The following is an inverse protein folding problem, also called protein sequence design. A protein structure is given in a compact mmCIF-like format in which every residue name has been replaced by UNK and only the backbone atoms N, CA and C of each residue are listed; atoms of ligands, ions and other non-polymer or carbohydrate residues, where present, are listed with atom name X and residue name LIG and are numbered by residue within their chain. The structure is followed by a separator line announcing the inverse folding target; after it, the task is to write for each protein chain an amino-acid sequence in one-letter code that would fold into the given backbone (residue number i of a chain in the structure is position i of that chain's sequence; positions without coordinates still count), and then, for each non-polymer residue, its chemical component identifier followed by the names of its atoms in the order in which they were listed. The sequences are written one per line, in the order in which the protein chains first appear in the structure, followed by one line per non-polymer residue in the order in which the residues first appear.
data_IF_357356662630
#
_entry.id   IF_357356662630
#
_cell.length_a   1.000
_cell.length_b   1.000
_cell.length_c   1.000
_cell.angle_alpha   90.00
_cell.angle_beta   90.00
_cell.angle_gamma   90.00
#
_symmetry.space_group_name_H-M   'P 1'
#
loop_
_entity.id
_entity.type
_entity.pdbx_description
1 polymer ?
#
# COMPACT_ATOMS: atom_id res chain seq x y z
N UNK A 1 -7.48 27.42 -2.27
CA UNK A 1 -6.08 26.60 -2.31
C UNK A 1 -4.98 27.26 -1.66
N UNK A 2 -4.55 28.47 -1.35
CA UNK A 2 -4.34 29.01 -0.14
C UNK A 2 -3.55 29.27 0.70
N UNK A 3 -4.86 28.66 1.53
CA UNK A 3 -5.04 28.93 3.22
C UNK A 3 -4.11 27.50 3.93
N UNK A 4 -4.69 26.00 2.88
CA UNK A 4 -4.11 25.26 3.42
C UNK A 4 -2.81 24.67 3.55
N UNK A 5 -1.79 25.55 2.78
CA UNK A 5 -0.16 25.52 2.52
C UNK A 5 -0.02 26.26 3.79
N UNK A 6 -0.49 27.35 4.08
CA UNK A 6 -0.19 28.24 4.66
C UNK A 6 0.49 27.62 6.85
N UNK A 7 -0.54 26.64 6.70
CA UNK A 7 -0.64 26.41 8.19
C UNK A 7 0.15 24.70 8.52
N UNK A 8 1.15 24.64 7.54
CA UNK A 8 2.60 23.56 8.01
C UNK A 8 3.04 23.84 9.21
N UNK A 9 3.05 25.44 9.56
CA UNK A 9 3.98 25.86 10.11
C UNK A 9 3.02 25.63 11.67
N UNK A 10 3.53 24.32 12.63
CA UNK A 10 3.37 24.45 14.25
C UNK A 10 2.25 25.55 14.87
N UNK A 11 2.20 26.57 14.69
CA UNK A 11 0.93 27.58 15.17
C UNK A 11 -0.13 27.72 15.15
N UNK A 12 -0.46 27.68 13.11
CA UNK A 12 -1.58 27.45 12.63
C UNK A 12 -2.45 25.73 12.77
N UNK A 13 -1.59 25.16 13.14
CA UNK A 13 -2.53 23.58 13.68
C UNK A 13 -3.57 23.76 14.57
N UNK A 14 -3.65 24.67 15.85
CA UNK A 14 -4.09 24.86 17.08
C UNK A 14 -4.95 25.58 16.71
N UNK A 15 -5.10 26.77 16.16
CA UNK A 15 -6.36 27.52 15.82
C UNK A 15 -7.33 26.95 14.89
N UNK A 16 -7.15 26.31 13.82
CA UNK A 16 -7.93 25.26 12.97
C UNK A 16 -8.30 24.50 13.74
N UNK A 17 -8.47 23.53 15.06
CA UNK A 17 -8.84 22.76 16.41
C UNK A 17 -10.13 23.39 16.75
N UNK A 18 -10.01 24.80 16.87
CA UNK A 18 -11.59 24.87 17.72
C UNK A 18 -12.69 25.72 16.85
N UNK A 19 -12.37 25.47 15.54
CA UNK A 19 -13.83 25.37 14.92
C UNK A 19 -14.18 24.32 13.86
N UNK A 20 -13.65 23.08 14.05
CA UNK A 20 -13.97 21.71 13.19
C UNK A 20 -14.00 20.53 14.70
N UNK A 21 -15.46 20.44 14.76
CA UNK A 21 -15.95 20.00 16.04
C UNK A 21 -15.50 18.22 16.12
N UNK A 22 -15.99 17.54 14.34
CA UNK A 22 -16.77 16.38 14.10
C UNK A 22 -15.89 15.55 13.04
N UNK A 23 -15.07 14.34 12.96
CA UNK A 23 -14.42 13.88 12.32
C UNK A 23 -15.98 13.10 11.71
N UNK A 24 -16.55 12.83 10.27
CA UNK A 24 -16.87 11.33 9.95
C UNK A 24 -16.06 10.71 9.23
N UNK A 25 -15.92 10.09 10.02
CA UNK A 25 -15.09 8.36 9.45
C UNK A 25 -15.82 7.46 8.31
N UNK A 26 -15.87 7.67 7.32
CA UNK A 26 -16.19 6.46 6.37
C UNK A 26 -15.35 5.09 6.08
N UNK A 27 -15.82 4.44 6.38
CA UNK A 27 -15.05 2.84 6.07
C UNK A 27 -15.78 2.40 4.79
N UNK A 28 -15.60 3.02 3.37
CA UNK A 28 -16.07 2.57 1.99
C UNK A 28 -15.10 1.69 1.34
N UNK A 29 -15.02 0.16 1.57
CA UNK A 29 -14.89 -0.48 0.68
C UNK A 29 -15.35 -1.90 0.87
N UNK A 30 -16.46 -2.38 0.31
CA UNK A 30 -17.10 -3.50 0.13
C UNK A 30 -16.09 -5.05 -0.25
N UNK A 31 -15.27 -5.45 0.55
CA UNK A 31 -14.29 -6.61 -0.09
C UNK A 31 -15.20 -7.76 0.26
N UNK A 32 -16.26 -7.79 -0.57
CA UNK A 32 -17.19 -9.42 -0.28
C UNK A 32 -17.38 -10.20 -0.93
N UNK A 33 -16.82 -11.52 -1.13
CA UNK A 33 -17.24 -12.81 -1.17
C UNK A 33 -17.30 -13.62 -3.06
N UNK A 34 -16.41 -14.92 -3.10
CA UNK A 34 -15.97 -15.87 -3.78
C UNK A 34 -14.69 -16.12 -3.81
N UNK A 35 -14.08 -16.53 -3.19
CA UNK A 35 -12.02 -17.57 -3.54
C UNK A 35 -11.79 -18.34 -2.86
N UNK A 36 -12.41 -19.43 -2.78
CA UNK A 36 -11.38 -20.11 -2.09
C UNK A 36 -10.96 -21.09 -3.12
N UNK A 37 -10.73 -21.26 -4.61
CA UNK A 37 -10.26 -21.12 -5.44
C UNK A 37 -9.21 -20.53 -6.50
N UNK A 38 -9.32 -19.06 -6.18
CA UNK A 38 -8.65 -18.17 -7.22
C UNK A 38 -7.58 -17.70 -6.20
N UNK A 39 -7.66 -17.60 -4.95
CA UNK A 39 -6.68 -17.32 -3.75
C UNK A 39 -5.40 -18.37 -4.42
N UNK A 40 -5.47 -19.86 -3.98
CA UNK A 40 -4.30 -20.16 -3.97
C UNK A 40 -3.81 -20.38 -5.65
N UNK A 41 -4.33 -19.75 -6.56
CA UNK A 41 -3.66 -19.15 -8.36
C UNK A 41 -3.27 -17.99 -8.31
N UNK A 42 -3.65 -17.13 -7.48
CA UNK A 42 -3.02 -15.41 -7.03
C UNK A 42 -1.62 -15.60 -6.60
N UNK A 43 -1.39 -16.58 -5.34
CA UNK A 43 -0.01 -16.82 -4.99
C UNK A 43 0.65 -17.39 -5.37
N UNK A 44 0.11 -18.33 -6.65
CA UNK A 44 1.33 -19.10 -7.63
C UNK A 44 1.38 -18.63 -8.62
N UNK A 45 0.71 -17.42 -9.16
CA UNK A 45 0.90 -16.84 -10.49
C UNK A 45 1.90 -15.83 -10.39
N UNK A 46 2.15 -15.20 -9.19
CA UNK A 46 2.53 -13.50 -9.25
C UNK A 46 3.81 -14.23 -8.94
N UNK A 47 5.07 -14.46 -9.89
CA UNK A 47 6.25 -13.95 -9.84
C UNK A 47 6.77 -12.90 -9.53
N UNK A 48 6.38 -12.17 -8.69
CA UNK A 48 6.41 -10.47 -8.14
C UNK A 48 5.24 -10.27 -7.64
N UNK A 49 5.59 -9.87 -6.30
CA UNK A 49 3.98 -9.19 -5.63
C UNK A 49 4.57 -7.47 -5.33
N UNK A 50 3.48 -6.93 -5.80
CA UNK A 50 2.93 -5.85 -5.37
C UNK A 50 1.58 -5.30 -4.26
N UNK A 51 2.07 -4.97 -3.13
CA UNK A 51 0.64 -4.68 -2.24
C UNK A 51 -0.08 -4.46 -2.64
N UNK A 52 -1.15 -4.96 -2.36
CA UNK A 52 -3.02 -4.80 -3.05
C UNK A 52 -3.39 -3.50 -2.94
N UNK A 53 -2.83 -2.77 -1.40
CA UNK A 53 -3.56 -1.57 -2.17
C UNK A 53 -3.03 -0.50 -3.19
N UNK A 54 -2.33 -1.15 -4.06
CA UNK A 54 -1.64 -0.02 -5.19
C UNK A 54 -2.36 -0.92 -6.23
N UNK A 55 -2.92 -2.17 -6.44
CA UNK A 55 -3.67 -2.62 -7.40
C UNK A 55 -5.10 -2.40 -7.82
N UNK A 56 -5.54 -1.37 -6.87
CA UNK A 56 -6.86 -1.35 -6.48
C UNK A 56 -6.86 -0.02 -7.55
N UNK A 57 -7.96 0.67 -8.13
CA UNK A 57 -7.67 1.93 -8.37
C UNK A 57 -8.46 2.88 -7.19
N UNK A 58 -7.63 2.83 -6.19
CA UNK A 58 -7.77 4.12 -5.14
C UNK A 58 -8.24 5.18 -4.83
N UNK A 59 -8.52 6.08 -4.14
CA UNK A 59 -9.13 7.22 -4.04
C UNK A 59 -8.43 8.30 -4.84
N UNK A 60 -7.56 8.10 -5.31
CA UNK A 60 -6.34 9.11 -5.87
C UNK A 60 -7.15 9.41 -7.32
N UNK A 61 -7.47 7.97 -7.90
CA UNK A 61 -7.66 8.10 -9.48
C UNK A 61 -9.18 8.58 -9.53
N UNK A 62 -9.14 9.83 -9.62
CA UNK A 62 -10.18 10.85 -10.14
C UNK A 62 -11.64 10.05 -10.82
N UNK A 63 -11.60 9.37 -11.80
CA UNK A 63 -12.32 8.21 -12.06
C UNK A 63 -12.63 6.92 -11.38
N UNK A 64 -12.36 6.47 -10.33
CA UNK A 64 -12.35 5.35 -9.49
C UNK A 64 -14.17 5.95 -8.53
N UNK A 65 -14.53 4.53 -8.64
CA UNK A 65 -15.75 4.41 -7.90
C UNK A 65 -15.88 5.66 -6.37
N UNK A 66 -14.69 5.15 -5.92
CA UNK A 66 -14.45 5.41 -4.15
C UNK A 66 -13.61 6.79 -4.56
N UNK A 67 -13.31 7.76 -5.27
CA UNK A 67 -13.33 9.00 -5.33
C UNK A 67 -14.69 9.55 -5.71
N UNK A 68 -15.57 9.05 -6.97
CA UNK A 68 -16.91 9.74 -7.16
C UNK A 68 -17.59 9.96 -5.77
N UNK A 69 -17.66 8.54 -4.85
CA UNK A 69 -18.75 8.76 -4.33
C UNK A 69 -18.03 9.57 -2.86
N UNK A 70 -16.99 9.66 -2.62
CA UNK A 70 -15.89 10.34 -1.87
C UNK A 70 -16.31 12.08 -1.94
N UNK A 71 -16.12 12.20 -3.28
CA UNK A 71 -16.85 13.84 -3.87
C UNK A 71 -18.22 13.91 -3.85
N UNK A 72 -19.01 12.89 -3.82
CA UNK A 72 -20.99 12.65 -3.47
C UNK A 72 -21.13 13.46 -2.60
N UNK A 73 -19.88 12.55 -1.52
CA UNK A 73 -20.80 12.80 0.04
C UNK A 73 -20.31 13.90 0.14
N UNK A 74 -19.17 14.18 0.12
CA UNK A 74 -19.10 15.80 0.48
C UNK A 74 -19.95 16.66 0.31
N UNK A 75 -20.52 16.62 -1.42
CA UNK A 75 -21.28 17.72 -1.60
C UNK A 75 -22.89 17.16 -0.74
N UNK A 76 -23.01 16.56 -0.67
CA UNK A 76 -23.96 15.93 0.11
C UNK A 76 -24.41 16.58 1.37
N UNK A 77 -23.00 16.36 2.39
CA UNK A 77 -22.96 17.63 3.69
C UNK A 77 -22.97 19.14 3.02
N UNK A 78 -22.19 19.35 1.89
CA UNK A 78 -22.25 21.01 1.89
C UNK A 78 -23.99 21.44 1.45
N UNK A 79 -24.03 20.16 0.86
CA UNK A 79 -25.69 20.64 0.50
C UNK A 79 -27.22 20.63 1.81
N UNK A 80 -26.90 19.73 2.46
CA UNK A 80 -27.23 20.22 4.13
C UNK A 80 -27.08 21.10 4.65
N UNK A 81 -25.81 22.51 4.51
CA UNK A 81 -25.48 23.92 5.08
C UNK A 81 -24.16 23.63 5.91
N UNK A 82 -23.43 22.14 5.87
CA UNK A 82 -22.32 21.97 7.07
C UNK A 82 -21.19 22.59 5.89
N UNK A 83 -20.08 23.72 6.78
CA UNK A 83 -18.93 23.54 6.05
C UNK A 83 -17.68 22.03 6.06
N UNK A 84 -17.30 22.01 5.03
CA UNK A 84 -16.58 20.26 5.08
C UNK A 84 -15.06 20.29 4.42
N UNK A 85 -14.40 20.09 5.26
CA UNK A 85 -13.17 19.35 5.31
C UNK A 85 -12.98 18.29 5.03
N UNK A 86 -11.60 17.80 3.41
CA UNK A 86 -11.52 16.38 3.60
C UNK A 86 -10.03 15.91 3.27
N UNK A 87 -10.02 14.41 4.10
CA UNK A 87 -8.85 13.90 3.56
C UNK A 87 -8.00 13.38 2.45
N UNK A 88 -8.75 13.85 1.47
CA UNK A 88 -8.46 13.17 0.09
C UNK A 88 -6.96 13.29 0.01
N UNK A 89 -6.63 14.59 0.19
CA UNK A 89 -5.46 15.28 -0.29
C UNK A 89 -4.15 15.31 0.59
N UNK A 90 -4.38 14.06 1.57
CA UNK A 90 -4.01 14.04 3.17
C UNK A 90 -3.81 14.91 4.08
N UNK A 91 -3.95 14.37 5.30
CA UNK A 91 -3.13 14.48 6.33
C UNK A 91 -3.97 16.30 7.08
N UNK A 92 -5.54 15.76 7.06
CA UNK A 92 -6.15 16.86 8.03
C UNK A 92 -6.60 16.16 9.59
N UNK A 93 -6.75 14.98 9.61
CA UNK A 93 -6.52 14.32 10.50
C UNK A 93 -5.70 12.78 10.96
N UNK A 94 -5.71 11.79 12.07
CA UNK A 94 -4.70 11.03 12.21
C UNK A 94 -6.50 10.27 12.05
N UNK A 95 -6.56 9.67 10.59
CA UNK A 95 -7.44 8.58 10.11
C UNK A 95 -7.97 7.65 11.11
N UNK A 96 -6.93 6.50 11.11
CA UNK A 96 -6.81 5.53 12.25
C UNK A 96 -7.64 5.71 13.78
N UNK A 97 -6.77 6.70 14.41
CA UNK A 97 -7.39 7.30 15.00
C UNK A 97 -8.73 7.83 15.58
N UNK A 98 -8.86 8.50 14.55
CA UNK A 98 -10.36 9.27 14.21
C UNK A 98 -11.91 8.28 13.73
N UNK A 99 -11.04 6.65 12.72
CA UNK A 99 -12.08 5.55 13.05
C UNK A 99 -12.16 4.63 14.07
N UNK A 100 -11.33 4.79 15.01
CA UNK A 100 -11.38 4.01 16.31
C UNK A 100 -12.53 4.95 17.37
N UNK A 101 -12.31 6.26 17.43
CA UNK A 101 -12.94 6.87 18.26
C UNK A 101 -14.55 7.18 17.55
N UNK A 102 -14.50 6.83 16.30
CA UNK A 102 -15.77 6.53 15.57
C UNK A 102 -17.08 5.57 16.03
N UNK A 103 -16.14 4.39 16.33
CA UNK A 103 -16.34 3.29 16.62
C UNK A 103 -16.63 2.23 15.59
N UNK A 104 -15.84 2.54 14.01
CA UNK A 104 -15.91 2.00 12.98
C UNK A 104 -14.77 0.72 12.73
N UNK A 105 -14.22 0.90 13.76
CA UNK A 105 -13.05 -0.33 13.69
C UNK A 105 -11.45 -0.16 15.00
N UNK A 106 -10.73 -1.18 14.78
CA UNK A 106 -9.68 -0.71 15.86
C UNK A 106 -8.42 -0.85 15.33
N UNK A 107 -7.42 -0.23 15.91
CA UNK A 107 -5.72 -0.70 15.56
C UNK A 107 -5.19 -2.08 16.40
N UNK A 108 -5.04 -2.43 15.28
CA UNK A 108 -4.09 -3.70 15.88
C UNK A 108 -2.58 -4.04 15.99
N UNK A 109 -2.28 -5.02 16.22
CA UNK A 109 -0.76 -4.99 16.58
C UNK A 109 0.45 -4.50 15.50
N UNK A 110 -0.38 -4.91 14.33
CA UNK A 110 0.79 -4.06 13.28
C UNK A 110 0.30 -2.92 12.81
N UNK A 111 0.19 -2.37 13.97
CA UNK A 111 -0.54 -0.39 13.08
C UNK A 111 -1.73 -1.03 12.54
N UNK A 112 -1.81 -1.54 11.46
CA UNK A 112 -2.91 -1.35 10.75
C UNK A 112 -4.50 -1.00 11.62
N UNK A 113 -5.36 -0.60 10.56
CA UNK A 113 -6.65 -0.63 10.93
C UNK A 113 -7.98 -1.21 10.35
N UNK A 114 -8.35 -2.34 11.15
CA UNK A 114 -9.25 -3.06 10.95
C UNK A 114 -11.04 -3.00 11.37
N UNK A 115 -11.66 -3.03 10.43
CA UNK A 115 -13.28 -3.32 10.66
C UNK A 115 -13.45 -4.70 10.66
N UNK A 116 -15.12 -4.79 11.13
CA UNK A 116 -15.25 -6.35 10.92
C UNK A 116 -15.08 -6.69 9.39
N UNK A 117 -14.94 -6.35 8.37
CA UNK A 117 -14.36 -6.60 7.36
C UNK A 117 -13.06 -6.72 7.04
N UNK A 118 -11.86 -6.88 8.26
CA UNK A 118 -10.82 -6.92 7.52
C UNK A 118 -10.21 -5.57 7.93
N UNK A 119 -8.54 -5.41 7.37
CA UNK A 119 -8.09 -4.00 7.20
C UNK A 119 -7.59 -3.59 5.59
N UNK A 120 -8.00 -4.47 4.99
CA UNK A 120 -8.02 -3.66 3.35
C UNK A 120 -9.14 -3.60 3.17
N UNK A 121 -8.93 -2.13 3.44
CA UNK A 121 -10.21 -0.59 3.34
C UNK A 121 -9.03 0.83 3.64
N UNK A 122 -10.27 1.18 2.39
CA UNK A 122 -9.83 3.08 2.70
C UNK A 122 -10.17 3.70 3.86
N UNK A 123 -9.76 4.38 4.42
CA UNK A 123 -10.19 5.33 5.27
C UNK A 123 -10.24 6.77 5.29
N UNK A 124 -11.66 7.59 4.98
CA UNK A 124 -11.53 9.06 4.73
C UNK A 124 -12.54 9.52 6.01
N UNK A 125 -12.00 11.06 6.06
CA UNK A 125 -12.61 11.57 7.11
C UNK A 125 -13.03 12.88 6.57
N UNK A 126 -14.10 13.36 6.77
CA UNK A 126 -15.00 14.55 6.34
C UNK A 126 -15.36 15.54 7.91
N UNK A 127 -14.48 16.40 7.83
CA UNK A 127 -14.29 17.72 9.01
C UNK A 127 -15.66 18.20 8.86
N UNK A 128 -16.41 18.66 9.65
CA UNK A 128 -17.27 19.45 9.80
C UNK A 128 -17.64 20.63 10.55
N UNK A 129 -18.44 21.51 10.30
CA UNK A 129 -18.38 22.68 11.28
C UNK A 129 -19.43 22.39 12.82
N UNK A 130 -20.49 21.28 12.62
CA UNK A 130 -21.02 20.49 13.30
C UNK A 130 -20.86 19.81 14.76
N UNK A 131 -21.40 19.65 15.87
CA UNK A 131 -20.68 18.43 16.50
C UNK A 131 -21.83 17.25 16.20
N UNK A 132 -21.27 16.05 16.13
CA UNK A 132 -22.07 15.10 16.20
C UNK A 132 -22.33 14.38 17.15
N UNK A 133 -23.19 13.74 17.62
CA UNK A 133 -23.87 13.55 18.98
C UNK A 133 -23.73 11.96 19.32
N UNK A 134 -23.80 11.20 18.08
CA UNK A 134 -23.90 10.03 17.53
C UNK A 134 -22.82 9.18 17.85
N UNK A 135 -22.11 8.32 18.42
CA UNK A 135 -20.83 8.17 18.41
C UNK A 135 -21.44 5.99 18.56
N UNK A 136 -20.69 5.69 17.50
CA UNK A 136 -21.30 3.89 17.99
C UNK A 136 -19.99 3.13 19.14
N UNK A 137 -20.48 2.39 19.72
CA UNK A 137 -19.45 1.58 20.41
C UNK A 137 -19.05 0.41 19.43
N UNK A 138 -17.72 0.90 19.46
CA UNK A 138 -17.14 -0.42 18.86
C UNK A 138 -17.16 -2.14 19.43
N UNK A 139 -17.70 -2.74 18.64
CA UNK A 139 -17.55 -4.28 19.25
C UNK A 139 -17.07 -5.31 19.00
N UNK A 140 -15.39 -4.76 17.78
CA UNK A 140 -14.30 -5.77 17.77
C UNK A 140 -13.44 -5.99 18.33
N UNK A 141 -13.32 -7.03 18.45
CA UNK A 141 -12.79 -7.54 19.58
C UNK A 141 -11.06 -7.76 19.26
N UNK A 142 -10.40 -7.04 20.06
CA UNK A 142 -8.67 -6.93 20.17
C UNK A 142 -7.96 -8.22 19.74
N UNK A 143 -6.77 -7.50 19.62
CA UNK A 143 -6.09 -8.89 19.08
C UNK A 143 -6.01 -10.11 20.85
N UNK A 144 -5.76 -11.32 20.30
CA UNK A 144 -5.38 -11.95 21.99
C UNK A 144 -4.13 -11.14 22.16
N UNK A 145 -4.11 -11.86 23.93
CA UNK A 145 -2.89 -11.13 24.48
C UNK A 145 -1.34 -12.16 23.98
N UNK A 146 -1.92 -13.04 23.72
CA UNK A 146 -0.49 -14.16 23.29
C UNK A 146 -0.41 -14.26 21.42
N UNK A 147 -1.22 -13.67 20.44
CA UNK A 147 -1.04 -13.60 19.15
C UNK A 147 -0.27 -12.52 18.76
N UNK A 148 0.55 -13.13 18.01
CA UNK A 148 1.79 -12.28 17.60
C UNK A 148 1.85 -12.41 15.97
N UNK A 149 0.98 -13.37 15.12
CA UNK A 149 1.06 -13.76 13.60
C UNK A 149 1.85 -12.54 12.65
N UNK A 150 1.31 -11.26 12.45
CA UNK A 150 1.52 -10.53 12.45
C UNK A 150 3.06 -9.97 12.23
N UNK A 151 3.47 -10.01 13.58
CA UNK A 151 4.90 -9.63 14.15
C UNK A 151 5.83 -10.58 13.32
N UNK A 152 5.35 -12.24 13.70
CA UNK A 152 5.85 -13.36 12.96
C UNK A 152 5.94 -13.65 11.52
N UNK A 153 5.22 -12.70 10.91
CA UNK A 153 5.30 -12.59 9.37
C UNK A 153 6.38 -11.76 8.87
N UNK A 154 6.60 -10.84 9.72
CA UNK A 154 7.08 -9.86 9.03
C UNK A 154 8.45 -10.05 8.79
N UNK A 155 8.87 -10.25 7.38
CA UNK A 155 10.04 -10.75 6.76
C UNK A 155 11.51 -9.67 7.35
N UNK A 156 11.41 -8.78 7.34
CA UNK A 156 12.47 -8.05 7.87
C UNK A 156 12.54 -7.49 9.50
N UNK A 157 11.58 -8.05 10.02
CA UNK A 157 11.25 -8.11 11.55
C UNK A 157 11.43 -6.43 11.94
N UNK A 158 10.61 -5.57 10.90
CA UNK A 158 10.46 -4.28 11.43
C UNK A 158 9.32 -3.86 12.04
N UNK A 159 8.09 -4.83 12.57
CA UNK A 159 7.00 -5.13 13.47
C UNK A 159 8.34 -5.73 14.65
N UNK A 160 8.75 -4.33 15.61
CA UNK A 160 9.61 -4.79 16.72
C UNK A 160 8.57 -5.74 17.70
N UNK A 161 7.53 -5.11 18.14
CA UNK A 161 6.72 -5.35 19.42
C UNK A 161 5.18 -5.31 18.57
N UNK A 162 4.37 -5.53 19.57
CA UNK A 162 2.94 -4.86 19.72
C UNK A 162 2.83 -2.98 19.58
N UNK A 163 2.36 -2.84 18.11
CA UNK A 163 1.65 -1.14 18.02
C UNK A 163 3.35 -0.86 17.45
N UNK A 164 4.60 -1.28 17.43
CA UNK A 164 5.97 -1.14 17.41
C UNK A 164 6.23 -1.32 16.10
N UNK A 165 6.93 -0.19 15.12
CA UNK A 165 7.16 -0.79 14.03
C UNK A 165 8.48 0.12 12.91
N UNK A 166 9.25 -0.04 13.03
CA UNK A 166 10.81 0.10 12.26
C UNK A 166 10.21 0.75 10.97
N UNK A 167 9.97 2.17 10.61
CA UNK A 167 9.64 2.09 9.37
C UNK A 167 11.10 1.81 8.35
N UNK A 168 12.17 2.48 8.98
CA UNK A 168 13.37 2.18 7.74
C UNK A 168 13.86 0.68 7.60
N UNK A 169 13.74 -0.30 8.21
CA UNK A 169 13.83 -1.88 8.27
C UNK A 169 12.48 -2.23 7.25
N UNK A 170 11.01 -1.66 7.13
CA UNK A 170 9.82 -1.90 6.71
C UNK A 170 9.89 -2.03 5.06
N UNK A 171 9.64 -3.22 4.62
CA UNK A 171 9.97 -3.57 2.89
C UNK A 171 9.23 -2.49 2.27
N UNK A 172 7.87 -2.52 2.50
CA UNK A 172 6.89 -1.55 2.09
C UNK A 172 7.78 0.06 1.93
N UNK A 173 8.44 0.79 2.98
CA UNK A 173 9.33 1.49 2.94
C UNK A 173 10.20 1.50 2.07
N UNK A 174 11.21 0.78 2.16
CA UNK A 174 12.45 0.14 1.66
C UNK A 174 11.97 0.07 0.12
N UNK A 175 10.85 -0.69 -0.47
CA UNK A 175 10.65 -0.60 -1.98
C UNK A 175 9.97 0.54 -2.57
N UNK A 176 9.42 1.47 -1.71
CA UNK A 176 8.60 2.76 -2.12
C UNK A 176 8.99 3.88 -1.69
N UNK A 177 10.19 4.36 -0.55
CA UNK A 177 10.43 5.70 -0.38
C UNK A 177 11.62 5.77 -0.58
N UNK A 178 12.56 4.60 0.14
CA UNK A 178 14.03 5.00 1.04
C UNK A 178 14.86 3.89 0.18
N UNK A 179 14.95 2.42 0.06
CA UNK A 179 15.51 1.79 -1.15
C UNK A 179 16.03 2.01 -2.44
N UNK A 180 17.02 3.08 -2.42
CA UNK A 180 17.64 3.61 -3.45
C UNK A 180 18.33 2.19 -4.11
N UNK A 181 19.60 1.90 -3.48
CA UNK A 181 20.23 0.83 -3.88
C UNK A 181 20.43 -0.70 -3.13
N UNK A 182 19.52 -1.13 -3.83
CA UNK A 182 19.40 -2.43 -2.95
C UNK A 182 20.18 -3.28 -2.59
N UNK A 183 21.71 -3.65 -3.40
CA UNK A 183 23.01 -3.63 -3.86
C UNK A 183 23.35 -3.34 -2.60
N UNK A 184 23.10 -2.37 -1.52
CA UNK A 184 23.75 -2.24 -0.47
C UNK A 184 22.97 -2.72 0.83
N UNK A 185 21.90 -2.65 0.49
CA UNK A 185 20.63 -2.83 1.72
C UNK A 185 20.97 -3.89 2.30
N UNK A 186 21.17 -4.16 3.62
CA UNK A 186 21.31 -5.08 4.51
C UNK A 186 19.88 -6.14 4.49
N UNK A 187 19.29 -5.84 4.37
CA UNK A 187 17.89 -6.44 3.92
C UNK A 187 16.99 -7.13 3.03
N UNK A 188 17.60 -6.38 1.67
CA UNK A 188 17.41 -6.87 0.21
C UNK A 188 16.97 -8.29 0.24
N UNK A 189 17.81 -9.30 0.76
CA UNK A 189 17.48 -10.42 0.38
C UNK A 189 16.23 -11.26 1.59
N UNK A 190 15.62 -10.58 2.39
CA UNK A 190 14.43 -11.39 3.09
C UNK A 190 13.04 -10.42 2.20
N UNK A 191 13.26 -9.42 1.20
CA UNK A 191 12.54 -9.04 0.81
C UNK A 191 11.60 -9.75 0.00
N UNK A 192 11.48 -11.11 0.19
CA UNK A 192 11.03 -12.16 -1.05
C UNK A 192 10.52 -12.02 -2.46
N UNK A 193 9.57 -11.90 -2.48
CA UNK A 193 8.50 -11.37 -4.04
C UNK A 193 8.21 -10.11 -4.14
N UNK A 194 8.67 -9.37 -2.96
CA UNK A 194 8.07 -7.71 -3.11
C UNK A 194 8.37 -6.89 -4.13
N UNK A 195 7.94 -6.37 -4.80
CA UNK A 195 8.26 -5.18 -5.70
C UNK A 195 7.99 -4.14 -5.38
N UNK A 196 7.23 -3.94 -5.03
CA UNK A 196 6.00 -2.66 -4.11
C UNK A 196 5.09 -2.82 -3.23
N UNK A 197 5.27 -2.32 -1.97
CA UNK A 197 4.98 -2.46 -0.76
C UNK A 197 4.92 -3.38 -0.18
N UNK A 198 4.39 -4.31 0.29
CA UNK A 198 3.88 -5.44 1.36
C UNK A 198 2.82 -5.61 2.08
N UNK A 199 2.55 -6.53 1.87
CA UNK A 199 1.19 -7.08 2.68
C UNK A 199 1.33 -8.37 3.94
N UNK A 200 2.74 -8.74 3.80
CA UNK A 200 2.61 -9.91 4.82
C UNK A 200 2.44 -10.04 6.43
N UNK A 201 1.94 -8.59 7.17
CA UNK A 201 1.81 -8.68 8.32
C UNK A 201 0.01 -8.49 7.93
N UNK A 202 -0.72 -7.87 7.19
CA UNK A 202 -1.72 -7.63 7.02
C UNK A 202 -2.17 -9.70 6.46
N UNK A 203 -2.03 -9.93 5.62
CA UNK A 203 -2.15 -11.52 5.17
C UNK A 203 -1.90 -12.48 6.49
N UNK A 204 -0.81 -12.44 7.15
CA UNK A 204 -1.02 -12.99 8.10
C UNK A 204 -2.30 -13.14 9.47
N UNK A 205 -2.98 -12.01 9.16
CA UNK A 205 -4.31 -12.39 9.95
C UNK A 205 -5.77 -13.39 8.90
N UNK A 206 -5.94 -14.41 9.71
CA UNK A 206 -6.70 -14.79 9.26
C UNK A 206 -8.10 -14.83 8.47
N UNK A 207 -8.88 -13.80 8.83
CA UNK A 207 -9.81 -13.16 8.17
C UNK A 207 -9.69 -12.21 6.92
N UNK A 208 -8.25 -11.77 6.99
CA UNK A 208 -7.46 -10.65 5.69
C UNK A 208 -7.81 -12.01 4.49
N UNK A 209 -7.51 -13.24 4.76
CA UNK A 209 -6.88 -14.20 3.66
C UNK A 209 -8.39 -14.42 3.05
N UNK A 210 -9.59 -14.17 3.57
CA UNK A 210 -10.92 -14.40 2.52
C UNK A 210 -11.58 -13.15 2.40
N UNK A 211 -10.69 -11.57 2.59
CA UNK A 211 -10.96 -10.42 2.33
C UNK A 211 -10.94 -9.57 0.73
N UNK A 212 -9.77 -11.20 0.05
CA UNK A 212 -9.22 -10.49 -1.09
C UNK A 212 -10.17 -11.34 -1.91
N UNK A 213 -10.23 -10.31 -3.20
CA UNK A 213 -11.83 -10.83 -4.32
C UNK A 213 -11.42 -10.08 -5.53
N UNK A 214 -11.95 -10.00 -6.71
CA UNK A 214 -12.55 -9.18 -7.72
C UNK A 214 -14.20 -9.32 -7.38
N UNK A 215 -14.56 -7.69 -6.75
CA UNK A 215 -15.78 -7.58 -6.89
C UNK A 215 -16.11 -6.88 -8.03
N UNK A 216 -17.03 -6.46 -8.15
CA UNK A 216 -17.71 -5.05 -9.04
C UNK A 216 -17.01 -3.47 -8.69
N UNK A 217 -16.83 -3.57 -7.28
CA UNK A 217 -15.75 -2.75 -6.91
C UNK A 217 -14.45 -2.65 -7.64
N UNK A 218 -14.09 -3.75 -8.26
CA UNK A 218 -12.51 -3.51 -8.51
C UNK A 218 -12.40 -4.46 -9.93
N UNK A 219 -12.99 -4.36 -10.73
CA UNK A 219 -13.04 -5.90 -11.98
C UNK A 219 -12.15 -5.63 -12.67
N UNK A 220 -11.02 -4.81 -12.75
CA UNK A 220 -9.73 -5.21 -13.39
C UNK A 220 -8.25 -5.57 -12.61
N UNK A 221 -8.70 -6.00 -11.56
CA UNK A 221 -7.92 -6.42 -10.59
C UNK A 221 -6.63 -7.53 -11.01
N UNK A 222 -7.19 -8.50 -11.19
CA UNK A 222 -6.90 -9.92 -12.35
C UNK A 222 -6.19 -9.14 -13.30
N UNK A 223 -6.72 -8.40 -13.91
CA UNK A 223 -5.79 -7.99 -15.25
C UNK A 223 -4.66 -7.12 -14.81
N UNK A 224 -4.59 -6.46 -13.91
CA UNK A 224 -3.33 -5.81 -13.32
C UNK A 224 -2.55 -6.54 -12.41
N UNK A 225 -3.18 -7.53 -11.76
CA UNK A 225 -1.89 -7.85 -11.45
C UNK A 225 -1.47 -9.09 -12.30
N UNK A 226 -1.51 -8.97 -13.69
CA UNK A 226 -0.98 -9.97 -14.85
C UNK A 226 0.24 -8.89 -14.91
N UNK A 227 -0.08 -8.25 -15.26
CA UNK A 227 1.09 -6.96 -15.60
C UNK A 227 2.24 -6.35 -14.59
N UNK A 228 1.81 -6.58 -13.11
CA UNK A 228 2.88 -6.46 -12.61
C UNK A 228 3.77 -7.71 -12.09
N UNK A 229 4.05 -8.54 -12.96
CA UNK A 229 5.08 -9.21 -12.57
C UNK A 229 6.41 -9.17 -12.83
N UNK A 230 7.42 -9.92 -12.32
CA UNK A 230 8.33 -9.14 -12.11
C UNK A 230 9.67 -9.35 -13.33
N UNK A 231 9.42 -10.02 -14.26
CA UNK A 231 9.52 -10.02 -16.03
C UNK A 231 8.86 -8.73 -16.75
N UNK A 232 7.20 -8.80 -16.39
CA UNK A 232 6.59 -7.66 -17.01
C UNK A 232 7.47 -6.09 -16.83
N UNK A 233 7.73 -6.14 -15.66
CA UNK A 233 8.18 -4.82 -14.91
C UNK A 233 9.77 -4.70 -15.34
N UNK A 234 10.75 -5.83 -15.50
CA UNK A 234 12.05 -5.85 -15.30
C UNK A 234 11.68 -5.19 -17.32
N UNK A 235 11.45 -5.79 -18.38
CA UNK A 235 11.31 -5.44 -19.44
C UNK A 235 10.43 -4.33 -20.13
N UNK A 236 9.91 -3.74 -19.40
CA UNK A 236 8.97 -2.99 -19.39
C UNK A 236 9.69 -1.53 -19.73
N UNK A 237 8.44 -1.15 -21.23
CA UNK A 237 9.25 0.64 -21.59
C UNK A 237 9.13 1.24 -20.61
N UNK A 238 9.90 2.43 -20.65
CA UNK A 238 9.82 3.59 -19.34
C UNK A 238 8.31 4.32 -19.70
N UNK A 239 8.02 4.38 -21.41
CA UNK A 239 6.66 5.47 -21.59
C UNK A 239 5.71 4.63 -20.37
N UNK A 240 6.13 3.13 -20.48
CA UNK A 240 4.72 2.49 -20.03
C UNK A 240 5.00 2.63 -18.89
N UNK A 241 6.27 2.45 -18.08
CA UNK A 241 6.35 2.73 -16.93
C UNK A 241 5.53 3.99 -15.69
N UNK A 242 6.14 5.10 -16.77
CA UNK A 242 5.62 6.45 -16.49
C UNK A 242 3.99 6.69 -16.59
N UNK A 243 3.26 6.52 -17.57
CA UNK A 243 2.20 6.59 -17.67
C UNK A 243 0.94 5.52 -17.19
N UNK A 244 1.68 4.28 -16.68
CA UNK A 244 0.41 3.58 -16.14
C UNK A 244 0.97 3.42 -14.92
N UNK A 245 2.17 2.70 -14.78
CA UNK A 245 2.72 2.24 -13.20
C UNK A 245 2.58 3.58 -12.29
N UNK A 246 3.47 4.42 -13.09
CA UNK A 246 3.85 5.51 -11.94
C UNK A 246 2.84 6.29 -11.68
N UNK A 247 1.49 6.04 -12.39
CA UNK A 247 0.44 7.21 -11.63
C UNK A 247 -0.58 5.99 -10.63
N UNK A 248 -0.55 4.53 -10.41
CA UNK A 248 -0.78 3.51 -9.79
C UNK A 248 0.26 3.28 -8.69
N UNK A 249 1.70 2.98 -8.48
CA UNK A 249 2.68 3.03 -7.70
C UNK A 249 3.25 4.44 -7.36
N UNK A 250 2.77 5.50 -7.16
CA UNK A 250 2.72 6.57 -7.01
C UNK A 250 3.93 7.40 -5.66
N UNK A 251 4.44 6.48 -4.74
CA UNK A 251 5.77 6.86 -4.18
C UNK A 251 6.81 7.07 -4.86
N UNK A 252 7.18 6.02 -5.63
CA UNK A 252 8.12 6.23 -6.66
C UNK A 252 8.15 7.60 -7.65
N UNK A 253 8.80 8.87 -7.43
CA UNK A 253 8.64 9.98 -8.06
C UNK A 253 9.12 9.78 -9.45
N UNK A 254 8.68 10.79 -10.09
CA UNK A 254 9.09 10.88 -11.52
C UNK A 254 10.13 11.28 -12.11
N UNK A 255 10.82 10.56 -12.77
CA UNK A 255 11.99 10.39 -13.13
C UNK A 255 13.27 9.42 -12.69
N UNK A 256 12.18 8.84 -11.73
CA UNK A 256 12.78 7.58 -10.96
C UNK A 256 12.27 6.21 -11.08
N UNK A 257 11.45 5.92 -12.78
CA UNK A 257 11.20 4.68 -12.88
C UNK A 257 11.69 3.35 -13.08
N UNK A 258 13.19 3.56 -12.95
CA UNK A 258 14.56 2.53 -13.01
C UNK A 258 13.90 2.18 -11.97
N UNK A 259 13.37 2.64 -10.40
CA UNK A 259 13.15 1.76 -8.98
C UNK A 259 12.09 0.90 -9.38
N UNK A 260 11.15 0.70 -10.19
CA UNK A 260 10.61 -0.45 -10.27
C UNK A 260 11.15 -1.86 -11.00
N UNK A 261 12.30 -1.52 -11.81
CA UNK A 261 12.82 -2.44 -12.39
C UNK A 261 13.72 -3.07 -11.65
N UNK A 262 14.54 -2.16 -10.60
CA UNK A 262 15.65 -2.84 -9.50
C UNK A 262 14.58 -3.59 -9.09
N UNK A 263 13.74 -3.09 -7.92
CA UNK A 263 13.05 -3.83 -6.86
C UNK A 263 12.69 -5.20 -7.54
N UNK A 264 11.97 -5.51 -8.94
CA UNK A 264 11.82 -6.63 -9.80
C UNK A 264 12.87 -7.46 -9.78
N UNK A 265 14.58 -6.88 -10.18
CA UNK A 265 15.66 -7.25 -10.26
C UNK A 265 15.75 -8.46 -9.07
N UNK A 266 15.64 -7.34 -7.94
CA UNK A 266 15.86 -7.73 -6.53
C UNK A 266 14.75 -9.18 -5.81
N UNK A 267 13.48 -9.01 -6.52
CA UNK A 267 12.60 -9.98 -6.23
C UNK A 267 12.87 -11.65 -7.08
N UNK A 268 13.90 -11.31 -8.85
CA UNK A 268 14.05 -12.21 -9.06
C UNK A 268 15.14 -12.91 -8.39
N UNK A 269 16.69 -12.05 -8.11
CA UNK A 269 17.27 -12.63 -7.15
C UNK A 269 16.73 -13.75 -5.90
N UNK A 270 16.24 -13.18 -5.10
CA UNK A 270 15.36 -13.50 -4.04
C UNK A 270 14.42 -14.23 -4.03
N UNK A 271 14.01 -14.86 -5.72
CA UNK A 271 13.23 -15.75 -6.00
C UNK A 271 13.45 -16.67 -7.06
N UNK A 272 14.80 -17.07 -6.83
CA UNK A 272 15.54 -17.15 -8.30
C UNK A 272 14.81 -18.32 -9.00
N UNK A 273 15.18 -17.96 -10.45
CA UNK A 273 14.19 -19.78 -11.89
C UNK A 273 15.15 -19.25 -12.71
N UNK A 274 15.72 -20.19 -13.49
CA UNK A 274 16.45 -19.98 -14.11
C UNK A 274 16.14 -19.23 -15.61
N UNK A 275 14.67 -19.65 -15.58
CA UNK A 275 13.88 -18.45 -16.45
C UNK A 275 14.25 -16.98 -16.76
N UNK A 276 14.69 -16.53 -15.38
CA UNK A 276 14.82 -15.13 -15.18
C UNK A 276 16.41 -15.14 -16.27
N UNK A 277 17.45 -15.61 -16.01
CA UNK A 277 18.94 -15.74 -16.59
C UNK A 277 18.46 -14.82 -18.16
N UNK A 278 17.64 -15.13 -19.25
CA UNK A 278 17.73 -14.29 -20.58
C UNK A 278 17.45 -13.00 -20.42
N UNK A 279 16.47 -12.43 -19.25
CA UNK A 279 15.73 -11.42 -18.76
C UNK A 279 16.43 -10.35 -18.44
N UNK A 280 17.42 -11.29 -17.41
CA UNK A 280 18.59 -10.22 -16.61
C UNK A 280 19.80 -9.85 -16.94
N UNK A 281 20.42 -10.69 -18.24
CA UNK A 281 21.18 -10.75 -19.17
C UNK A 281 20.64 -9.73 -20.22
N UNK A 282 19.97 -9.34 -20.38
CA UNK A 282 19.14 -8.34 -21.72
C UNK A 282 18.92 -6.87 -21.20
N UNK A 283 18.61 -7.11 -19.57
CA UNK A 283 18.56 -5.33 -19.19
C UNK A 283 20.44 -4.95 -18.57
N UNK A 284 20.69 -5.77 -18.68
CA UNK A 284 22.50 -5.40 -18.73
C UNK A 284 22.42 -4.16 -19.52
N UNK A 285 21.84 -3.86 -20.41
CA UNK A 285 22.03 -2.72 -21.55
C UNK A 285 20.80 -2.22 -21.63
N UNK A 286 20.04 -1.98 -20.39
CA UNK A 286 19.38 -0.72 -20.35
C UNK A 286 19.64 0.63 -20.05
N UNK A 287 19.09 1.20 -20.70
CA UNK A 287 18.92 2.53 -20.60
C UNK A 287 19.71 3.71 -19.31
N UNK A 288 19.36 3.02 -17.93
CA UNK A 288 19.59 3.64 -17.04
C UNK A 288 20.73 3.17 -16.48
N UNK A 289 21.59 3.57 -15.78
CA UNK A 289 22.45 3.29 -14.83
C UNK A 289 22.76 1.91 -14.14
N UNK A 290 21.70 2.52 -13.05
CA UNK A 290 21.04 1.87 -11.93
C UNK A 290 20.78 0.60 -12.44
N UNK A 291 20.02 0.45 -13.79
CA UNK A 291 19.09 -0.77 -13.71
C UNK A 291 20.44 -1.47 -14.28
N UNK A 292 21.47 -1.04 -15.08
CA UNK A 292 22.68 -1.92 -15.84
C UNK A 292 23.57 -2.74 -14.39
N UNK A 293 23.69 -1.79 -13.54
CA UNK A 293 24.38 -2.35 -12.06
C UNK A 293 23.92 -3.03 -11.49
N UNK A 294 22.41 -2.95 -11.40
CA UNK A 294 22.06 -3.79 -10.44
C UNK A 294 21.89 -5.43 -11.51
N UNK A 295 21.63 -5.35 -12.57
CA UNK A 295 21.42 -6.49 -13.34
C UNK A 295 23.10 -7.51 -13.66
N UNK A 296 23.93 -6.78 -13.30
CA UNK A 296 25.13 -7.40 -13.57
C UNK A 296 25.73 -7.79 -12.04
N UNK A 297 24.85 -7.41 -10.91
CA UNK A 297 25.11 -7.24 -9.81
C UNK A 297 24.80 -8.51 -8.93
N UNK A 298 23.28 -8.52 -9.69
CA UNK A 298 22.31 -9.69 -9.71
C UNK A 298 22.95 -10.98 -10.24
N UNK A 299 23.40 -11.24 -11.16
CA UNK A 299 24.10 -11.45 -12.06
C UNK A 299 25.52 -12.50 -11.32
N UNK A 300 26.57 -11.78 -10.77
CA UNK A 300 27.53 -12.09 -9.44
C UNK A 300 26.56 -12.75 -8.20
N UNK A 301 25.86 -12.25 -7.98
CA UNK A 301 25.31 -13.63 -7.18
C UNK A 301 24.57 -14.48 -7.10
N UNK A 302 23.66 -14.65 -8.15
CA UNK A 302 23.87 -15.64 -8.57
C UNK A 302 24.72 -16.68 -8.81
N UNK A 303 25.83 -16.67 -9.77
CA UNK A 303 27.00 -17.04 -9.69
C UNK A 303 27.65 -17.39 -8.34
N UNK A 304 27.71 -16.74 -7.10
CA UNK A 304 28.22 -16.53 -5.94
C UNK A 304 27.86 -17.70 -5.29
N UNK A 305 25.99 -17.97 -5.26
CA UNK A 305 25.21 -18.74 -4.87
C UNK A 305 25.19 -20.02 -5.34
N UNK A 306 25.32 -20.48 -6.65
CA UNK A 306 25.70 -21.34 -7.29
C UNK A 306 24.29 -22.28 -7.14
N UNK A 307 23.54 -20.99 -7.87
CA UNK A 307 22.16 -21.20 -8.20
C UNK A 307 21.78 -20.51 -9.86
N UNK A 308 22.78 -20.77 -10.27
CA UNK A 308 22.75 -20.72 -12.27
C UNK A 308 22.65 -21.28 -12.63
#
# INVERSE_FOLDING_TARGET
MTAAKKKRTGKAAYEVSTHFFTAIVTGSCRWQTQLEEKEIRWGQRMKGRVAKYYLTNGRRHTDSEGYKTSVAFEKYLADCGLQVATDRDFGITALRWAGMKAGIGIIRKNNFFYTEKGSYQYLEAFLIDEPLQYIVENQIRPCAEKCNLCIRSCPTESLEAPYMMCRNTCVSCLTTWDGWDLRTEPLQNKFEKWIYGCDACQDAWPHNRKAWKDTEEFPELEAWSSHFTDTEIVLAEYSWLRSVVQPKLWYIPQGKEWRYKTNALNAMLNNYDPKYLPVIKKVCQDEYREVRDMAEWVLEEIERKGIG
#
